data_IF_382573100826
#
_entry.id   IF_382573100826
#
_cell.length_a   1.000
_cell.length_b   1.000
_cell.length_c   1.000
_cell.angle_alpha   90.00
_cell.angle_beta   90.00
_cell.angle_gamma   90.00
#
_symmetry.space_group_name_H-M   'P 1'
#
loop_
_entity.id
_entity.type
_entity.pdbx_description
1 polymer ?
#
# COMPACT_ATOMS: atom_id res chain seq x y z
N UNK A 1 13.80 -43.07 -0.72
CA UNK A 1 15.03 -42.15 -0.19
C UNK A 1 14.65 -40.58 0.34
N UNK A 2 15.50 -40.71 1.36
CA UNK A 2 15.13 -39.71 2.26
C UNK A 2 15.63 -38.01 1.64
N UNK A 3 14.70 -37.15 1.52
CA UNK A 3 14.93 -35.78 1.02
C UNK A 3 15.11 -34.83 2.43
N UNK A 4 16.49 -35.34 2.96
CA UNK A 4 16.62 -33.96 3.53
C UNK A 4 16.20 -32.52 2.97
N UNK A 5 15.31 -32.16 4.03
CA UNK A 5 15.34 -30.54 3.77
C UNK A 5 16.51 -29.87 4.41
N UNK A 6 16.91 -29.03 3.38
CA UNK A 6 17.65 -28.46 3.71
C UNK A 6 17.28 -27.00 4.22
N UNK A 7 17.48 -26.34 4.84
CA UNK A 7 17.21 -25.05 5.44
C UNK A 7 17.54 -23.98 4.52
N UNK A 8 17.34 -22.62 4.25
CA UNK A 8 17.92 -22.45 3.15
C UNK A 8 18.78 -21.44 4.09
N UNK A 9 20.15 -21.55 4.02
CA UNK A 9 21.22 -20.79 5.12
C UNK A 9 20.88 -19.47 4.74
N UNK A 10 20.93 -18.96 6.40
CA UNK A 10 21.31 -17.29 6.20
C UNK A 10 22.71 -17.04 5.72
N UNK A 11 22.96 -16.61 4.70
CA UNK A 11 24.65 -16.68 4.34
C UNK A 11 25.05 -15.47 5.32
N UNK A 12 26.70 -15.83 5.57
CA UNK A 12 27.28 -14.94 7.18
C UNK A 12 27.41 -13.53 5.96
N UNK A 13 27.57 -12.58 6.34
CA UNK A 13 28.05 -11.22 5.96
C UNK A 13 29.56 -11.51 5.72
N UNK A 14 29.76 -11.28 4.55
CA UNK A 14 31.47 -11.35 4.22
C UNK A 14 31.56 -11.55 2.53
N UNK A 15 30.76 -10.80 1.45
CA UNK A 15 31.26 -10.84 0.34
C UNK A 15 31.03 -9.44 -0.49
N UNK A 16 31.74 -9.13 -1.18
CA UNK A 16 31.91 -7.74 -1.43
C UNK A 16 30.71 -7.46 -2.43
N UNK A 17 29.54 -6.62 -2.02
CA UNK A 17 28.16 -6.66 -2.64
C UNK A 17 28.51 -5.32 -3.64
N UNK A 18 29.33 -5.26 -4.39
CA UNK A 18 29.24 -4.13 -5.63
C UNK A 18 27.95 -4.82 -6.47
N UNK A 19 27.45 -6.21 -6.47
CA UNK A 19 26.70 -6.15 -7.53
C UNK A 19 25.39 -7.21 -6.44
N UNK A 20 24.34 -6.94 -6.57
CA UNK A 20 23.48 -7.87 -5.61
C UNK A 20 22.83 -8.75 -6.69
N UNK A 21 23.38 -10.33 -6.91
CA UNK A 21 22.86 -11.08 -7.29
C UNK A 21 21.45 -11.24 -7.32
N UNK A 22 20.23 -11.48 -8.20
CA UNK A 22 19.22 -12.21 -8.28
C UNK A 22 18.76 -13.84 -8.67
N UNK A 23 19.51 -14.05 -9.36
CA UNK A 23 20.09 -15.53 -9.67
C UNK A 23 19.75 -16.26 -8.41
N UNK A 24 19.51 -15.86 -7.52
CA UNK A 24 20.38 -17.00 -6.28
C UNK A 24 19.11 -17.73 -5.73
N UNK A 25 17.76 -17.93 -6.15
CA UNK A 25 17.02 -18.87 -6.13
C UNK A 25 16.32 -20.07 -7.06
N UNK A 26 16.80 -21.65 -6.31
CA UNK A 26 16.89 -22.53 -7.00
C UNK A 26 15.09 -22.85 -7.09
N UNK A 27 14.95 -22.45 -8.21
CA UNK A 27 12.89 -22.66 -8.32
C UNK A 27 13.01 -23.91 -9.02
N UNK A 28 11.80 -24.81 -8.82
CA UNK A 28 11.06 -25.69 -9.20
C UNK A 28 10.58 -25.32 -10.57
N UNK A 29 10.91 -26.36 -11.65
CA UNK A 29 10.64 -25.66 -13.11
C UNK A 29 8.98 -25.42 -12.84
N UNK A 30 8.74 -24.16 -13.64
CA UNK A 30 7.49 -23.74 -13.21
C UNK A 30 6.70 -22.54 -12.00
N UNK A 31 8.06 -22.52 -11.81
CA UNK A 31 8.10 -21.44 -10.44
C UNK A 31 8.79 -19.61 -10.85
N UNK A 32 7.87 -18.79 -10.25
CA UNK A 32 8.14 -17.84 -10.98
C UNK A 32 7.75 -16.81 -9.61
N UNK A 33 9.08 -16.12 -9.24
CA UNK A 33 8.56 -14.70 -8.01
C UNK A 33 8.20 -13.47 -8.49
N UNK A 34 7.65 -12.97 -8.29
CA UNK A 34 6.72 -11.53 -8.77
C UNK A 34 6.57 -10.37 -7.43
N UNK A 35 7.20 -9.34 -7.80
CA UNK A 35 6.33 -8.13 -6.59
C UNK A 35 5.56 -7.55 -7.11
N UNK A 36 4.49 -8.13 -6.83
CA UNK A 36 3.36 -7.55 -7.58
C UNK A 36 2.24 -7.60 -6.14
N UNK A 37 1.28 -7.40 -6.37
CA UNK A 37 0.00 -6.69 -5.30
C UNK A 37 0.60 -6.61 -4.01
N UNK A 38 0.81 -7.25 -2.52
CA UNK A 38 1.09 -6.44 -1.48
C UNK A 38 2.73 -6.09 -1.41
N UNK A 39 3.66 -6.39 -2.53
CA UNK A 39 5.28 -5.69 -2.65
C UNK A 39 4.93 -4.36 -3.16
N UNK A 40 3.78 -4.43 -3.71
CA UNK A 40 3.70 -3.20 -4.43
C UNK A 40 3.26 -2.01 -3.06
N UNK A 41 3.33 -2.27 -2.25
CA UNK A 41 3.29 -1.35 -0.93
C UNK A 41 4.56 -1.60 -0.04
N UNK A 42 5.49 -2.85 -0.62
CA UNK A 42 6.54 -2.31 -0.16
C UNK A 42 7.66 -1.93 -0.94
N UNK A 43 7.53 -0.74 -1.24
CA UNK A 43 8.68 -0.38 -2.76
C UNK A 43 10.25 -0.21 -2.45
N UNK A 44 10.48 -0.27 -0.91
CA UNK A 44 11.98 0.14 -0.36
C UNK A 44 12.55 -1.49 0.68
N UNK A 45 13.76 -1.54 0.19
CA UNK A 45 13.95 -2.87 0.79
C UNK A 45 13.41 -3.06 2.46
N UNK A 46 12.80 -4.33 3.02
CA UNK A 46 12.29 -3.94 4.48
C UNK A 46 13.72 -4.07 5.28
N UNK A 47 13.04 -3.62 6.62
CA UNK A 47 13.96 -3.47 7.44
C UNK A 47 14.17 -4.99 8.47
N UNK A 48 14.91 -5.35 8.64
CA UNK A 48 15.13 -6.44 9.46
C UNK A 48 13.96 -7.35 10.06
N UNK A 49 13.36 -6.66 11.44
CA UNK A 49 12.21 -6.71 12.12
C UNK A 49 10.78 -6.77 11.10
N UNK A 50 10.82 -6.05 10.38
CA UNK A 50 9.40 -6.68 9.04
C UNK A 50 9.83 -7.42 8.14
N UNK A 51 11.05 -8.32 7.78
CA UNK A 51 10.98 -8.83 7.06
C UNK A 51 10.77 -10.21 7.61
N UNK A 52 11.65 -10.25 8.99
CA UNK A 52 10.60 -11.56 9.47
C UNK A 52 9.52 -11.82 9.14
N UNK A 53 8.76 -10.51 10.00
CA UNK A 53 6.96 -10.46 10.48
C UNK A 53 6.35 -11.19 9.18
N UNK A 54 6.85 -10.28 8.08
CA UNK A 54 6.21 -10.39 6.34
C UNK A 54 5.89 -11.52 6.45
N UNK A 55 7.28 -12.34 6.23
CA UNK A 55 7.25 -13.81 5.83
C UNK A 55 5.94 -14.93 6.56
N UNK A 56 6.05 -15.39 7.54
CA UNK A 56 4.98 -15.42 8.28
C UNK A 56 3.71 -15.01 8.16
N UNK A 57 3.45 -13.56 8.26
CA UNK A 57 1.63 -12.96 8.60
C UNK A 57 1.36 -12.92 7.21
N UNK A 58 2.21 -12.55 6.08
CA UNK A 58 1.61 -12.49 4.77
C UNK A 58 1.40 -13.49 4.30
N UNK A 59 2.07 -14.67 4.48
CA UNK A 59 1.49 -16.09 4.06
C UNK A 59 0.36 -16.73 4.89
N UNK A 60 0.62 -16.40 6.18
CA UNK A 60 -0.67 -17.23 7.01
C UNK A 60 -2.16 -16.55 6.74
N UNK A 61 -2.33 -14.90 6.27
CA UNK A 61 -3.57 -14.14 6.24
C UNK A 61 -3.83 -14.48 4.54
N UNK A 62 -3.15 -14.90 4.02
CA UNK A 62 -3.34 -15.48 2.57
C UNK A 62 -4.21 -16.89 3.13
N UNK A 63 -3.75 -18.00 3.95
CA UNK A 63 -4.26 -18.82 4.14
C UNK A 63 -5.39 -19.06 4.70
N UNK A 64 -5.61 -17.94 5.70
CA UNK A 64 -7.01 -17.89 6.65
C UNK A 64 -8.06 -17.55 5.51
N UNK A 65 -7.53 -16.42 4.11
CA UNK A 65 -8.17 -16.04 3.41
C UNK A 65 -9.03 -16.99 2.47
N UNK A 66 -8.15 -17.51 1.77
CA UNK A 66 -7.99 -18.46 0.77
C UNK A 66 -8.89 -20.04 1.21
N UNK A 67 -8.74 -20.24 3.06
CA UNK A 67 -9.87 -21.15 3.75
C UNK A 67 -11.17 -20.52 3.80
N UNK A 68 -11.38 -19.37 4.80
CA UNK A 68 -12.54 -19.18 4.90
C UNK A 68 -13.24 -18.78 3.03
N UNK A 69 -12.58 -18.41 2.22
CA UNK A 69 -14.04 -18.34 0.57
C UNK A 69 -13.50 -19.91 0.12
N UNK A 70 -12.92 -20.48 0.57
CA UNK A 70 -12.97 -21.78 -0.86
C UNK A 70 -12.94 -22.98 0.39
N UNK A 71 -13.02 -22.75 1.49
CA UNK A 71 -12.74 -24.28 2.57
C UNK A 71 -11.75 -24.90 2.46
N UNK A 72 -11.14 -24.84 1.69
CA UNK A 72 -9.23 -25.69 1.24
C UNK A 72 -8.12 -24.85 1.33
N UNK A 73 -7.38 -25.16 2.26
CA UNK A 73 -6.04 -24.64 2.54
C UNK A 73 -4.74 -25.39 1.55
N UNK A 74 -4.94 -26.05 0.93
CA UNK A 74 -3.92 -26.79 -0.21
C UNK A 74 -3.75 -26.00 -1.14
N UNK A 75 -4.29 -25.18 -1.60
CA UNK A 75 -3.96 -24.24 -2.63
C UNK A 75 -2.85 -23.51 -2.43
N UNK A 76 -2.01 -22.89 -1.37
CA UNK A 76 -1.12 -22.09 -0.77
C UNK A 76 0.53 -23.31 -0.88
N UNK A 77 0.47 -24.29 -1.15
CA UNK A 77 1.42 -25.33 -1.45
C UNK A 77 2.37 -24.40 -2.72
N UNK A 78 1.40 -24.12 -3.25
CA UNK A 78 1.49 -23.29 -4.79
C UNK A 78 1.95 -21.57 -4.50
N UNK A 79 1.57 -21.26 -3.51
CA UNK A 79 2.37 -19.87 -2.98
C UNK A 79 3.02 -19.74 -1.70
N UNK A 80 3.90 -18.83 -2.08
CA UNK A 80 4.72 -18.51 -0.76
C UNK A 80 5.27 -17.14 -0.91
N UNK A 81 5.77 -16.20 0.28
CA UNK A 81 6.08 -14.91 0.55
C UNK A 81 7.59 -15.45 0.63
N UNK A 82 8.80 -14.17 0.12
CA UNK A 82 10.15 -14.28 0.45
C UNK A 82 10.61 -13.32 0.33
N UNK A 83 11.57 -12.76 1.31
CA UNK A 83 12.79 -11.48 0.54
C UNK A 83 14.20 -12.42 0.39
N UNK A 84 13.98 -11.49 -0.62
CA UNK A 84 15.40 -11.26 -1.51
C UNK A 84 16.05 -10.15 -1.62
N UNK A 85 17.12 -10.38 -1.35
CA UNK A 85 18.04 -9.01 -1.20
C UNK A 85 17.60 -7.62 -0.34
N UNK A 86 17.10 -7.97 0.51
CA UNK A 86 15.91 -7.19 1.58
C UNK A 86 14.50 -6.74 0.44
N UNK A 87 14.33 -7.50 -0.15
CA UNK A 87 12.72 -6.98 -0.95
C UNK A 87 11.85 -7.98 -0.72
N UNK A 88 10.38 -8.32 -0.92
CA UNK A 88 9.66 -9.04 -0.70
C UNK A 88 9.32 -9.78 -2.47
N UNK A 89 9.29 -10.71 -2.25
CA UNK A 89 8.39 -11.37 -3.21
C UNK A 89 7.40 -12.71 -2.55
N UNK A 90 6.54 -12.79 -3.97
CA UNK A 90 5.56 -13.94 -4.01
C UNK A 90 6.27 -15.08 -4.75
N UNK A 91 6.56 -15.66 -4.78
CA UNK A 91 6.49 -17.18 -5.43
C UNK A 91 5.52 -17.48 -5.30
N UNK A 92 5.33 -17.80 -6.95
CA UNK A 92 4.00 -18.86 -7.29
C UNK A 92 4.45 -20.12 -8.48
N UNK A 93 3.79 -21.59 -7.58
CA UNK A 93 3.91 -23.09 -8.57
C UNK A 93 3.16 -23.11 -9.14
N UNK A 94 3.18 -22.69 -10.49
CA UNK A 94 2.00 -23.49 -11.25
C UNK A 94 1.92 -24.16 -12.34
N UNK A 95 1.65 -25.12 -11.23
CA UNK A 95 1.92 -26.86 -11.72
C UNK A 95 0.54 -27.10 -12.33
N UNK A 96 0.43 -28.15 -12.84
CA UNK A 96 -0.69 -28.73 -13.49
C UNK A 96 -1.44 -29.15 -12.21
N UNK A 97 -1.24 -29.34 -10.97
CA UNK A 97 -2.59 -29.58 -10.45
C UNK A 97 -3.02 -28.24 -9.75
N UNK A 98 -2.00 -27.19 -9.54
CA UNK A 98 -3.02 -26.06 -9.09
C UNK A 98 -4.22 -25.55 -10.76
N UNK A 99 -3.34 -25.59 -11.43
CA UNK A 99 -4.26 -25.65 -12.98
C UNK A 99 -5.69 -26.43 -12.73
N UNK A 100 -5.61 -27.62 -12.32
CA UNK A 100 -6.68 -28.14 -12.49
C UNK A 100 -7.53 -28.04 -11.40
N UNK A 101 -6.91 -27.86 -10.39
CA UNK A 101 -7.64 -27.03 -8.71
C UNK A 101 -8.61 -26.02 -9.22
N UNK A 102 -7.93 -24.75 -9.74
CA UNK A 102 -8.55 -23.88 -10.43
C UNK A 102 -9.57 -24.40 -10.95
N UNK A 103 -9.51 -24.69 -12.29
CA UNK A 103 -10.44 -25.15 -12.74
C UNK A 103 -12.05 -25.67 -12.23
N UNK A 104 -11.74 -27.03 -11.37
CA UNK A 104 -12.47 -27.49 -10.63
C UNK A 104 -13.41 -26.51 -9.72
N UNK A 105 -12.86 -25.35 -8.96
CA UNK A 105 -13.01 -24.90 -7.91
C UNK A 105 -13.77 -23.45 -8.64
N UNK A 106 -13.69 -22.96 -10.02
CA UNK A 106 -14.66 -22.10 -10.83
C UNK A 106 -15.49 -21.49 -10.35
N UNK A 107 -16.84 -22.26 -10.02
CA UNK A 107 -17.82 -22.05 -9.72
C UNK A 107 -17.45 -20.87 -8.54
N UNK A 108 -17.03 -21.68 -7.39
CA UNK A 108 -16.29 -21.03 -5.87
C UNK A 108 -15.77 -19.48 -6.16
N UNK A 109 -14.83 -19.76 -7.02
CA UNK A 109 -13.79 -18.74 -7.59
C UNK A 109 -14.28 -17.28 -7.67
N UNK A 110 -15.91 -17.64 -9.02
CA UNK A 110 -16.82 -16.61 -9.36
C UNK A 110 -17.58 -15.89 -8.48
N UNK A 111 -17.93 -16.80 -7.52
CA UNK A 111 -18.96 -16.20 -6.37
C UNK A 111 -17.86 -15.41 -5.40
N UNK A 112 -16.82 -16.16 -5.00
CA UNK A 112 -16.11 -14.86 -4.24
C UNK A 112 -15.37 -13.84 -4.90
N UNK A 113 -15.25 -14.12 -5.88
CA UNK A 113 -15.39 -12.79 -6.59
C UNK A 113 -16.55 -11.94 -7.00
N UNK A 114 -17.92 -12.10 -6.53
CA UNK A 114 -18.47 -11.49 -6.54
C UNK A 114 -19.18 -10.86 -5.61
N UNK A 115 -18.80 -11.53 -4.38
CA UNK A 115 -19.12 -10.98 -2.45
C UNK A 115 -18.46 -9.53 -2.38
N UNK A 116 -19.68 -8.88 -2.34
CA UNK A 116 -20.42 -7.45 -1.85
C UNK A 116 -19.06 -7.02 -1.04
N UNK A 117 -18.43 -5.92 -1.52
CA UNK A 117 -17.12 -5.07 -1.06
C UNK A 117 -17.66 -4.96 0.58
N UNK A 118 -18.92 -4.52 0.71
CA UNK A 118 -19.27 -3.72 2.24
C UNK A 118 -18.85 -4.76 3.28
N UNK A 119 -18.76 -6.05 2.88
CA UNK A 119 -18.97 -6.71 4.35
C UNK A 119 -17.22 -6.46 5.32
N UNK A 120 -16.28 -5.78 4.54
CA UNK A 120 -15.01 -5.29 5.15
C UNK A 120 -15.26 -3.77 5.57
N UNK A 121 -16.05 -3.32 4.58
CA UNK A 121 -16.23 -1.86 5.15
C UNK A 121 -16.98 -1.50 6.11
N UNK A 122 -18.23 -2.41 6.40
CA UNK A 122 -19.38 -2.47 7.63
C UNK A 122 -19.07 -3.64 8.35
N UNK A 123 -18.22 -4.34 7.97
CA UNK A 123 -18.07 -5.68 8.84
C UNK A 123 -16.81 -5.77 9.83
N UNK A 124 -15.84 -6.24 8.88
CA UNK A 124 -13.95 -5.90 9.41
C UNK A 124 -13.34 -4.96 9.91
N UNK A 125 -13.78 -3.45 9.36
CA UNK A 125 -13.23 -2.37 9.54
C UNK A 125 -13.77 -1.74 11.08
N UNK A 126 -15.21 -1.85 11.61
CA UNK A 126 -15.60 -1.62 12.21
C UNK A 126 -15.10 -2.25 13.74
N UNK A 127 -15.16 -3.90 13.49
CA UNK A 127 -14.48 -4.10 14.89
C UNK A 127 -12.72 -4.43 14.84
N UNK A 128 -12.05 -4.10 13.84
CA UNK A 128 -10.63 -3.47 13.63
C UNK A 128 -10.35 -2.37 14.72
N UNK A 129 -11.69 -0.90 14.40
CA UNK A 129 -11.51 0.19 14.81
C UNK A 129 -11.73 0.00 16.47
N UNK A 130 -13.46 -1.26 17.28
CA UNK A 130 -13.12 -1.34 17.92
C UNK A 130 -11.81 -2.20 19.19
N UNK A 131 -11.76 -2.83 18.29
CA UNK A 131 -10.35 -3.32 18.96
C UNK A 131 -8.97 -2.30 19.30
N UNK A 132 -8.42 -1.69 18.14
CA UNK A 132 -8.25 -1.05 18.50
C UNK A 132 -7.99 0.48 19.62
N UNK A 133 -9.58 0.92 19.78
CA UNK A 133 -9.61 1.52 20.45
C UNK A 133 -9.73 1.04 22.29
N UNK A 134 -9.61 -0.32 22.48
CA UNK A 134 -9.51 -1.03 23.81
C UNK A 134 -7.81 -1.02 24.14
N UNK A 135 -7.18 -1.39 22.95
CA UNK A 135 -5.78 -1.22 23.19
C UNK A 135 -5.13 0.00 22.87
N UNK A 136 -5.95 1.07 22.92
CA UNK A 136 -5.01 2.51 22.87
C UNK A 136 -5.34 3.17 24.30
N UNK A 137 -6.32 2.36 25.10
CA UNK A 137 -6.62 2.49 26.60
C UNK A 137 -5.75 2.13 27.52
N UNK A 138 -4.98 1.07 26.43
CA UNK A 138 -3.85 0.32 27.66
C UNK A 138 -2.31 1.63 27.95
N UNK A 139 -2.21 1.76 29.17
CA UNK A 139 -0.88 2.26 29.68
C UNK A 139 0.46 1.00 29.21
N UNK A 140 0.76 1.26 27.88
CA UNK A 140 1.98 0.74 27.21
C UNK A 140 2.94 0.28 28.50
N UNK A 141 3.64 1.46 29.39
CA UNK A 141 4.47 1.10 30.18
C UNK A 141 4.11 0.16 31.36
N UNK A 142 2.86 -0.07 31.76
CA UNK A 142 2.74 -0.94 33.48
C UNK A 142 2.27 -2.54 32.12
N UNK A 143 2.17 -2.48 31.07
CA UNK A 143 2.58 -3.82 30.09
C UNK A 143 3.40 -4.63 30.57
N UNK A 144 3.53 -5.84 30.48
CA UNK A 144 4.64 -6.86 30.45
C UNK A 144 5.16 -6.87 28.83
N UNK A 145 6.55 -7.39 29.06
CA UNK A 145 7.29 -7.38 27.63
C UNK A 145 6.63 -8.05 26.62
N UNK A 146 6.33 -9.16 27.03
CA UNK A 146 5.61 -10.33 26.29
C UNK A 146 4.18 -10.31 25.81
N UNK A 147 3.42 -9.18 26.71
CA UNK A 147 1.83 -8.69 25.56
C UNK A 147 2.21 -7.99 24.95
N UNK A 148 3.29 -6.95 25.47
CA UNK A 148 3.48 -5.96 24.41
C UNK A 148 3.78 -6.47 22.78
N UNK A 149 4.38 -7.84 23.11
CA UNK A 149 4.86 -8.47 21.80
C UNK A 149 4.24 -9.41 20.96
N UNK A 150 3.03 -9.63 21.92
CA UNK A 150 1.69 -10.45 21.33
C UNK A 150 1.12 -9.47 20.86
N UNK A 151 0.89 -8.08 21.30
CA UNK A 151 0.08 -7.23 20.34
C UNK A 151 0.33 -6.87 19.26
N UNK A 152 2.41 -6.60 19.23
CA UNK A 152 2.75 -6.58 17.69
C UNK A 152 2.34 -7.63 16.78
N UNK A 153 2.17 -8.56 17.12
CA UNK A 153 1.91 -9.82 16.76
C UNK A 153 0.36 -9.63 16.00
N UNK A 154 -0.29 -9.33 17.05
CA UNK A 154 -1.47 -9.16 16.71
C UNK A 154 -2.15 -8.02 15.59
N UNK A 155 -1.37 -7.01 15.94
CA UNK A 155 -1.56 -5.56 15.09
C UNK A 155 -1.03 -5.86 13.32
N UNK A 156 0.07 -6.58 13.66
CA UNK A 156 0.43 -6.46 12.25
C UNK A 156 -0.35 -7.92 11.03
N UNK A 157 -0.58 -9.06 12.26
CA UNK A 157 -1.37 -9.67 11.28
C UNK A 157 -2.85 -8.97 10.83
N UNK A 158 -3.44 -8.24 11.53
CA UNK A 158 -4.72 -7.73 10.98
C UNK A 158 -4.28 -7.12 9.97
N UNK A 159 -3.21 -5.76 10.04
CA UNK A 159 -2.63 -5.14 8.76
C UNK A 159 -2.58 -6.07 7.52
N UNK A 160 -2.06 -7.19 7.34
CA UNK A 160 -1.49 -8.26 6.85
C UNK A 160 -2.88 -8.37 6.38
N UNK A 161 -4.08 -8.64 6.66
CA UNK A 161 -5.65 -9.42 6.89
C UNK A 161 -6.21 -8.34 6.52
N UNK A 162 -6.21 -7.45 6.53
CA UNK A 162 -6.71 -6.21 5.67
C UNK A 162 -6.39 -5.88 4.21
N UNK A 163 -4.78 -5.88 4.06
CA UNK A 163 -4.36 -6.34 2.71
C UNK A 163 -5.34 -6.72 1.95
N UNK A 164 -5.26 -8.37 2.31
CA UNK A 164 -5.53 -9.47 1.86
C UNK A 164 -7.18 -9.47 1.67
N UNK A 165 -7.98 -9.06 2.23
CA UNK A 165 -9.21 -8.59 1.98
C UNK A 165 -9.58 -7.53 0.87
N UNK A 166 -8.42 -6.15 0.57
CA UNK A 166 -8.68 -5.18 -0.33
C UNK A 166 -8.27 -5.98 -1.53
N UNK A 167 -7.36 -7.13 -1.58
CA UNK A 167 -7.56 -8.05 -3.30
C UNK A 167 -9.03 -8.39 -3.61
N UNK A 168 -9.56 -8.70 -3.30
CA UNK A 168 -10.66 -9.53 -3.54
C UNK A 168 -11.77 -8.23 -4.25
N UNK A 169 -11.75 -6.75 -3.69
CA UNK A 169 -12.06 -5.79 -4.33
C UNK A 169 -11.26 -4.86 -5.34
N UNK A 170 -10.10 -5.28 -5.50
CA UNK A 170 -9.06 -4.45 -6.29
C UNK A 170 -9.07 -5.71 -8.06
N UNK A 171 -9.42 -6.93 -7.38
CA UNK A 171 -9.58 -8.37 -8.57
C UNK A 171 -11.04 -7.40 -9.41
N UNK A 172 -12.34 -6.94 -8.35
CA UNK A 172 -13.63 -6.93 -9.02
C UNK A 172 -13.29 -5.30 -9.61
N UNK A 173 -13.01 -4.64 -9.58
CA UNK A 173 -12.44 -3.22 -10.31
C UNK A 173 -11.66 -3.06 -11.00
N UNK A 174 -10.64 -4.27 -11.18
CA UNK A 174 -10.07 -4.30 -12.28
C UNK A 174 -10.67 -5.30 -13.42
N UNK A 175 -11.84 -5.88 -12.97
CA UNK A 175 -12.22 -7.29 -13.67
C UNK A 175 -13.44 -6.02 -14.89
N UNK A 176 -14.48 -5.52 -13.39
CA UNK A 176 -15.58 -4.47 -13.91
C UNK A 176 -14.79 -3.12 -15.26
N UNK A 177 -14.15 -2.80 -14.63
CA UNK A 177 -13.30 -2.05 -15.63
C UNK A 177 -12.63 -1.94 -17.04
N UNK A 178 -12.08 -3.72 -17.21
CA UNK A 178 -11.65 -4.22 -18.21
C UNK A 178 -12.84 -4.67 -18.95
N UNK A 179 -13.99 -5.12 -18.54
CA UNK A 179 -15.11 -4.90 -18.98
C UNK A 179 -15.39 -4.60 -19.95
N UNK A 180 -15.26 -3.01 -19.08
CA UNK A 180 -16.17 -2.32 -19.73
C UNK A 180 -15.21 -1.62 -20.79
N UNK A 181 -14.41 -0.93 -20.98
CA UNK A 181 -12.91 -0.65 -21.54
C UNK A 181 -12.94 -1.44 -23.17
N UNK A 182 -13.05 -3.09 -22.91
CA UNK A 182 -13.12 -3.68 -24.14
C UNK A 182 -13.89 -3.98 -24.96
N UNK A 183 -14.94 -3.79 -24.16
CA UNK A 183 -16.81 -3.22 -24.91
C UNK A 183 -16.86 -1.75 -25.43
N UNK A 184 -16.04 -0.95 -25.19
CA UNK A 184 -16.39 0.52 -25.27
C UNK A 184 -15.43 0.61 -26.58
N UNK A 185 -13.83 0.20 -26.44
CA UNK A 185 -13.09 0.59 -27.52
C UNK A 185 -13.25 -0.50 -28.95
N UNK A 186 -14.12 -1.47 -28.69
CA UNK A 186 -14.20 -2.91 -29.89
C UNK A 186 -15.83 -1.80 -30.38
N UNK A 187 -16.85 -1.41 -29.61
CA UNK A 187 -18.22 -1.66 -30.09
C UNK A 187 -18.70 0.53 -30.07
N UNK A 188 -17.76 1.32 -29.43
CA UNK A 188 -18.28 2.91 -29.48
C UNK A 188 -17.03 3.84 -29.61
N UNK A 189 -16.00 3.54 -29.23
CA UNK A 189 -14.88 4.59 -29.59
C UNK A 189 -14.61 4.67 -31.03
N UNK A 190 -14.48 3.65 -32.04
CA UNK A 190 -14.56 4.01 -33.24
C UNK A 190 -15.59 5.31 -33.83
N UNK A 191 -16.84 5.34 -33.16
CA UNK A 191 -17.67 5.98 -33.68
C UNK A 191 -17.61 7.58 -33.53
N UNK A 192 -17.38 7.40 -31.79
CA UNK A 192 -17.05 8.66 -31.02
C UNK A 192 -16.14 9.64 -30.88
N UNK A 193 -14.86 9.00 -31.01
CA UNK A 193 -13.76 9.39 -30.35
C UNK A 193 -13.25 10.17 -29.38
N UNK A 194 -13.97 9.73 -28.64
CA UNK A 194 -14.04 9.34 -26.86
C UNK A 194 -13.43 8.54 -26.21
N UNK A 195 -11.85 9.34 -25.33
CA UNK A 195 -11.58 7.90 -24.69
C UNK A 195 -12.13 7.53 -23.87
N UNK A 196 -12.19 6.19 -23.28
CA UNK A 196 -12.96 5.65 -22.24
C UNK A 196 -12.70 6.02 -20.85
N UNK A 197 -11.79 6.70 -20.63
CA UNK A 197 -11.29 7.20 -19.03
C UNK A 197 -12.33 8.53 -18.92
N UNK A 198 -12.90 9.25 -19.35
CA UNK A 198 -14.04 9.75 -19.55
C UNK A 198 -14.88 9.75 -19.19
N UNK A 199 -15.89 8.53 -18.95
CA UNK A 199 -16.82 7.97 -18.55
C UNK A 199 -17.04 7.38 -16.85
N UNK A 200 -15.34 7.11 -16.37
CA UNK A 200 -15.06 6.69 -15.51
C UNK A 200 -14.75 7.88 -14.41
N UNK A 201 -14.39 8.71 -14.21
CA UNK A 201 -13.91 9.91 -13.91
C UNK A 201 -15.13 10.45 -12.97
N UNK A 202 -14.79 11.69 -11.88
CA UNK A 202 -16.04 12.15 -11.62
C UNK A 202 -16.55 11.67 -10.08
N UNK A 203 -16.60 10.16 -9.81
CA UNK A 203 -17.08 9.98 -8.84
C UNK A 203 -16.07 9.54 -7.34
N UNK A 204 -16.82 9.77 -6.23
CA UNK A 204 -15.79 9.91 -4.82
C UNK A 204 -15.18 8.78 -4.62
N UNK A 205 -14.21 9.05 -4.31
CA UNK A 205 -12.89 8.17 -3.82
C UNK A 205 -12.49 7.82 -2.95
N UNK A 206 -12.16 7.68 -1.74
CA UNK A 206 -10.99 8.19 -0.77
C UNK A 206 -10.18 9.58 -0.55
N UNK A 207 -9.59 9.32 -1.76
CA UNK A 207 -8.60 10.64 -2.19
C UNK A 207 -9.21 11.51 -2.35
N UNK A 208 -10.03 11.63 -3.44
CA UNK A 208 -10.73 12.77 -3.40
C UNK A 208 -11.66 13.58 -2.52
N UNK A 209 -12.29 12.41 -1.55
CA UNK A 209 -12.49 13.03 -0.12
C UNK A 209 -11.99 13.23 0.58
N UNK A 210 -10.81 13.14 1.03
CA UNK A 210 -9.50 13.68 1.21
C UNK A 210 -9.01 15.18 0.29
N UNK A 211 -9.28 15.08 -0.53
CA UNK A 211 -8.74 16.24 -1.66
C UNK A 211 -9.87 17.57 -0.82
N UNK A 212 -11.21 16.91 -1.05
CA UNK A 212 -12.11 18.19 -0.75
C UNK A 212 -12.30 18.56 1.06
N UNK A 213 -11.90 17.56 2.19
CA UNK A 213 -11.95 17.82 2.97
C UNK A 213 -10.99 18.89 3.36
N UNK A 214 -9.39 18.68 2.78
CA UNK A 214 -8.78 19.55 3.05
C UNK A 214 -8.90 21.02 2.35
N UNK A 215 -9.34 21.24 1.07
CA UNK A 215 -9.31 22.41 0.75
C UNK A 215 -10.87 22.84 1.25
N UNK A 216 -11.74 22.44 1.91
CA UNK A 216 -12.74 22.66 2.77
C UNK A 216 -12.26 23.16 4.00
N UNK A 217 -11.00 22.46 5.14
CA UNK A 217 -10.53 23.63 6.04
C UNK A 217 -9.77 24.16 5.73
N UNK A 218 -9.09 24.63 4.24
CA UNK A 218 -8.39 25.80 3.94
C UNK A 218 -9.39 27.05 3.32
N UNK A 219 -10.42 26.72 2.98
CA UNK A 219 -11.81 27.98 2.71
C UNK A 219 -12.12 28.27 4.20
N UNK A 220 -12.21 27.40 5.43
CA UNK A 220 -12.08 28.10 6.59
C UNK A 220 -11.11 28.87 7.37
N UNK A 221 -9.89 28.60 7.45
CA UNK A 221 -8.07 29.07 7.20
C UNK A 221 -8.50 29.90 6.80
N UNK A 222 -8.90 30.66 5.57
CA UNK A 222 -8.96 32.04 4.69
C UNK A 222 -9.94 32.72 5.47
N UNK A 223 -11.17 32.76 6.40
CA UNK A 223 -11.81 33.22 6.66
C UNK A 223 -11.50 34.24 8.20
N UNK A 224 -10.38 33.98 8.83
CA UNK A 224 -9.58 34.67 9.72
C UNK A 224 -8.28 34.41 9.72
N UNK A 225 -8.32 35.70 9.18
CA UNK A 225 -6.77 36.89 9.24
C UNK A 225 -5.84 36.15 9.77
N UNK A 226 -6.03 36.24 10.99
CA UNK A 226 -5.18 35.87 11.99
C UNK A 226 -4.66 34.13 11.46
N UNK A 227 -5.28 33.19 11.81
CA UNK A 227 -5.12 31.85 11.59
C UNK A 227 -4.70 31.51 10.21
N UNK A 228 -5.03 31.94 9.42
CA UNK A 228 -4.03 32.07 7.67
C UNK A 228 -2.98 32.57 7.76
N UNK A 229 -2.57 33.93 8.76
CA UNK A 229 -1.07 34.54 8.45
C UNK A 229 -0.11 33.46 8.99
N UNK A 230 -0.80 32.99 10.46
CA UNK A 230 0.20 31.76 11.28
C UNK A 230 0.22 30.31 10.30
N UNK A 231 -0.82 30.40 9.67
CA UNK A 231 -0.13 29.44 8.32
C UNK A 231 0.28 29.49 7.26
N UNK A 232 0.78 30.22 6.99
CA UNK A 232 1.22 30.85 5.70
C UNK A 232 2.37 30.58 6.37
N UNK A 233 2.82 31.62 7.14
CA UNK A 233 4.18 32.67 8.19
C UNK A 233 5.29 31.42 8.43
N UNK A 234 4.76 30.43 8.87
CA UNK A 234 5.27 29.10 9.60
C UNK A 234 5.55 27.79 9.07
N UNK A 235 6.71 27.58 9.09
CA UNK A 235 7.28 25.49 8.42
C UNK A 235 6.24 24.94 8.76
N UNK A 236 6.20 23.95 8.19
CA UNK A 236 5.55 22.78 8.01
C UNK A 236 5.74 22.28 9.35
N UNK A 237 7.15 21.84 10.06
CA UNK A 237 7.27 21.79 11.30
C UNK A 237 6.66 22.12 12.45
N UNK A 238 7.20 23.70 12.61
CA UNK A 238 6.27 24.91 13.69
C UNK A 238 4.59 24.42 13.24
N UNK A 239 4.04 24.18 12.32
CA UNK A 239 2.53 23.58 12.21
C UNK A 239 1.90 22.31 13.16
N UNK A 240 2.80 21.41 12.45
CA UNK A 240 2.81 20.26 12.76
C UNK A 240 3.15 20.18 14.57
N UNK A 241 4.11 20.82 15.08
CA UNK A 241 4.26 20.90 16.31
C UNK A 241 2.88 21.51 17.14
N UNK A 242 2.48 22.38 16.30
CA UNK A 242 1.16 23.34 17.00
C UNK A 242 -0.25 22.30 17.12
N UNK A 243 -0.14 21.55 15.78
CA UNK A 243 -1.33 20.72 15.67
C UNK A 243 -0.89 19.04 16.75
N UNK A 244 0.37 19.15 17.18
CA UNK A 244 0.55 17.94 18.02
C UNK A 244 0.58 18.20 19.43
N UNK A 245 0.79 19.92 19.61
CA UNK A 245 0.73 19.97 21.14
C UNK A 245 -0.19 20.54 21.92
N UNK A 246 -0.75 19.47 23.37
CA UNK A 246 -1.60 19.43 24.32
C UNK A 246 -2.15 20.83 24.80
N UNK A 247 -1.14 21.87 24.64
CA UNK A 247 -1.80 22.99 24.91
C UNK A 247 -2.98 23.24 23.76
N UNK A 248 -2.55 23.26 22.54
CA UNK A 248 -3.75 23.84 21.40
C UNK A 248 -4.76 22.58 20.90
N UNK A 249 -4.89 21.43 22.06
CA UNK A 249 -6.29 20.46 21.46
C UNK A 249 -7.54 20.77 21.46
N UNK A 250 -8.30 21.94 22.13
CA UNK A 250 -9.65 22.43 22.13
C UNK A 250 -9.51 23.87 21.45
N UNK A 251 -8.03 24.28 20.34
CA UNK A 251 -7.66 24.91 19.90
C UNK A 251 -8.40 24.43 17.96
N UNK A 252 -9.81 25.32 17.74
CA UNK A 252 -10.50 24.79 16.46
C UNK A 252 -9.86 24.19 15.11
N UNK A 253 -8.64 24.79 14.94
CA UNK A 253 -8.32 24.62 13.72
C UNK A 253 -7.47 23.22 14.07
N UNK A 254 -6.57 23.07 14.86
CA UNK A 254 -5.86 22.05 15.61
C UNK A 254 -6.79 20.71 15.80
N UNK A 255 -8.09 21.08 16.62
CA UNK A 255 -9.10 19.58 16.54
C UNK A 255 -9.84 19.35 15.01
N UNK A 256 -9.97 20.40 13.91
CA UNK A 256 -10.48 20.31 12.51
C UNK A 256 -9.28 19.03 12.18
N UNK A 257 -7.98 19.67 11.94
CA UNK A 257 -6.57 18.90 11.38
C UNK A 257 -6.21 17.33 12.11
N UNK A 258 -6.39 17.47 13.33
CA UNK A 258 -6.88 15.81 13.73
C UNK A 258 -8.01 15.21 13.25
N UNK A 259 -9.22 16.01 13.31
CA UNK A 259 -10.37 15.06 12.96
C UNK A 259 -10.20 14.61 11.06
N UNK A 260 -9.23 15.53 10.34
CA UNK A 260 -8.84 15.11 9.28
C UNK A 260 -7.93 14.23 9.11
N UNK A 261 -6.60 13.84 9.60
CA UNK A 261 -6.09 13.16 9.79
C UNK A 261 -6.46 12.12 10.24
N UNK A 262 -7.38 12.00 11.17
CA UNK A 262 -8.07 10.38 12.13
C UNK A 262 -9.10 10.37 10.25
N UNK A 263 -9.42 10.25 9.81
CA UNK A 263 -10.27 9.76 8.52
C UNK A 263 -9.34 10.13 7.33
N UNK A 264 -8.32 10.69 7.10
CA UNK A 264 -8.21 10.60 5.92
C UNK A 264 -6.30 10.72 5.82
N UNK A 265 -5.35 9.92 6.95
CA UNK A 265 -4.33 9.95 7.33
C UNK A 265 -3.62 8.38 7.43
N UNK A 266 -4.74 7.69 6.98
CA UNK A 266 -4.27 6.37 7.47
C UNK A 266 -4.24 5.74 5.75
N UNK A 267 -3.60 6.22 5.22
CA UNK A 267 -3.26 5.51 3.89
C UNK A 267 -1.48 5.09 4.10
N UNK A 268 -1.23 3.94 3.53
CA UNK A 268 0.26 3.39 3.53
C UNK A 268 1.03 3.63 2.25
N UNK A 269 1.72 4.33 1.94
CA UNK A 269 3.03 4.03 1.17
C UNK A 269 3.90 3.06 1.32
N UNK A 270 4.18 3.03 2.22
CA UNK A 270 5.31 1.43 2.58
C UNK A 270 5.24 1.29 3.61
N UNK A 271 4.21 -0.10 3.26
CA UNK A 271 3.40 -1.47 4.92
C UNK A 271 4.75 -1.68 5.91
N UNK A 272 6.28 -1.28 5.38
CA UNK A 272 6.49 -1.49 6.85
C UNK A 272 6.72 -0.85 7.83
N UNK A 273 6.41 -1.47 9.02
CA UNK A 273 5.94 -0.54 10.30
C UNK A 273 6.98 0.23 10.60
N UNK A 274 8.29 -0.01 10.23
CA UNK A 274 9.45 1.13 10.53
C UNK A 274 9.21 2.76 9.79
N UNK A 275 8.23 2.51 8.88
CA UNK A 275 7.80 3.93 7.94
C UNK A 275 6.61 4.89 8.75
N UNK A 276 6.61 5.62 8.81
CA UNK A 276 5.25 6.75 9.53
C UNK A 276 4.16 7.17 8.29
N UNK A 277 3.11 6.66 8.82
CA UNK A 277 2.13 7.07 8.02
C UNK A 277 1.71 8.60 7.44
N UNK A 278 0.96 8.79 6.96
CA UNK A 278 0.45 10.53 6.95
C UNK A 278 -0.17 10.84 8.08
N UNK A 279 -0.85 9.70 9.12
CA UNK A 279 -1.16 10.58 10.09
C UNK A 279 0.03 11.12 11.42
N UNK A 280 1.04 10.09 11.41
CA UNK A 280 2.46 10.55 12.38
C UNK A 280 3.47 11.65 11.69
N UNK A 281 2.99 11.98 9.63
CA UNK A 281 4.38 12.80 9.46
C UNK A 281 3.08 13.83 8.14
N UNK A 282 2.67 14.45 8.38
CA UNK A 282 1.55 15.21 7.87
C UNK A 282 2.48 16.30 7.05
N UNK A 283 3.22 16.91 7.01
CA UNK A 283 4.18 17.68 6.28
C UNK A 283 3.30 18.01 4.50
N UNK A 284 3.44 16.97 4.45
CA UNK A 284 2.68 17.05 2.97
C UNK A 284 1.54 17.14 2.73
N UNK A 285 0.78 16.80 3.81
CA UNK A 285 -0.31 17.36 3.70
C UNK A 285 -0.74 19.20 4.67
N UNK A 286 0.36 19.04 5.27
CA UNK A 286 -0.03 20.58 5.31
C UNK A 286 0.71 21.50 4.29
N UNK A 287 1.36 21.50 3.51
CA UNK A 287 1.78 21.88 2.55
C UNK A 287 1.01 22.21 0.91
N UNK A 288 0.14 20.84 1.26
CA UNK A 288 -1.31 20.82 -0.19
C UNK A 288 -1.96 21.88 0.58
N UNK A 289 -2.30 21.91 2.17
CA UNK A 289 -3.06 23.24 2.81
C UNK A 289 -2.79 24.62 2.58
N UNK A 290 -1.47 24.66 2.66
CA UNK A 290 -0.94 26.07 2.29
C UNK A 290 -1.08 26.27 1.58
N UNK A 291 -0.95 25.78 -0.19
CA UNK A 291 -1.44 25.58 -1.55
C UNK A 291 -2.84 26.29 -1.71
N UNK A 292 -3.95 25.64 -0.79
CA UNK A 292 -4.72 25.79 -0.88
C UNK A 292 -5.02 27.35 0.30
N UNK A 293 -4.56 27.36 0.78
CA UNK A 293 -4.86 28.66 1.67
C UNK A 293 -4.09 30.01 1.15
N UNK A 294 -3.01 29.73 -0.08
CA UNK A 294 -3.04 31.16 -0.72
C UNK A 294 -3.64 31.12 -2.00
N UNK A 295 -4.61 29.98 -2.08
CA UNK A 295 -5.47 30.40 -3.15
C UNK A 295 -4.54 29.67 -4.46
N UNK A 296 -3.91 29.27 -4.57
CA UNK A 296 -2.72 28.30 -5.69
C UNK A 296 -3.33 26.62 -6.30
N UNK A 297 -4.36 26.11 -5.24
CA UNK A 297 -5.02 25.30 -5.58
C UNK A 297 -6.40 25.15 -6.37
N UNK A 298 -6.81 24.51 -7.46
CA UNK A 298 -8.02 24.35 -8.09
C UNK A 298 -8.46 23.45 -6.83
N UNK A 299 -10.10 24.60 -6.95
CA UNK A 299 -11.09 23.85 -6.01
C UNK A 299 -11.84 22.52 -6.67
N UNK A 300 -11.44 21.62 -5.68
CA UNK A 300 -11.76 20.24 -6.22
C UNK A 300 -13.56 19.79 -6.15
N UNK A 301 -14.28 20.72 -5.82
CA UNK A 301 -15.66 20.56 -5.78
C UNK A 301 -16.17 20.77 -7.26
N UNK A 302 -15.78 22.14 -7.62
CA UNK A 302 -15.60 22.45 -9.04
C UNK A 302 -15.06 21.90 -10.57
N UNK A 303 -14.07 21.39 -10.11
CA UNK A 303 -13.12 19.71 -10.80
C UNK A 303 -13.96 18.90 -10.65
N UNK A 304 -14.37 18.34 -10.09
CA UNK A 304 -15.70 17.21 -10.12
C UNK A 304 -16.41 17.80 -10.96
N UNK A 305 -16.98 18.56 -10.70
CA UNK A 305 -18.80 18.86 -11.38
C UNK A 305 -18.45 19.17 -12.92
N UNK A 306 -17.60 19.60 -12.82
CA UNK A 306 -17.07 19.69 -14.77
C UNK A 306 -16.67 17.88 -15.09
N UNK A 307 -15.88 16.98 -14.34
CA UNK A 307 -15.83 16.32 -14.84
C UNK A 307 -17.52 15.01 -15.48
N UNK A 308 -18.34 15.55 -13.70
CA UNK A 308 -19.45 14.85 -14.88
C UNK A 308 -20.46 15.27 -15.38
N UNK A 309 -19.94 16.91 -15.55
CA UNK A 309 -20.93 17.16 -16.88
C UNK A 309 -19.98 16.86 -18.23
N UNK A 310 -18.42 16.49 -18.60
CA UNK A 310 -18.27 16.70 -19.78
C UNK A 310 -18.40 14.77 -19.46
N UNK A 311 -18.92 14.20 -18.67
CA UNK A 311 -18.95 12.40 -18.85
C UNK A 311 -20.57 12.16 -19.26
N UNK A 312 -21.69 13.50 -18.59
CA UNK A 312 -22.95 13.09 -19.65
C UNK A 312 -23.21 13.88 -20.89
N UNK A 313 -22.09 14.77 -21.23
CA UNK A 313 -21.99 15.51 -22.75
C UNK A 313 -21.38 13.90 -23.51
N UNK A 314 -20.52 12.94 -22.80
CA UNK A 314 -20.19 12.09 -23.72
C UNK A 314 -21.31 11.00 -23.62
N UNK A 315 -21.95 10.58 -22.68
CA UNK A 315 -23.26 9.91 -22.56
C UNK A 315 -23.92 10.37 -24.08
N UNK A 316 -24.26 11.55 -24.21
CA UNK A 316 -25.42 11.80 -24.94
C UNK A 316 -24.76 11.44 -26.19
N UNK A 317 -23.10 12.22 -26.52
CA UNK A 317 -22.54 11.81 -27.94
C UNK A 317 -23.17 10.46 -28.15
N UNK A 318 -22.73 9.15 -27.50
CA UNK A 318 -22.84 8.25 -27.83
C UNK A 318 -24.06 7.46 -27.90
N UNK A 319 -24.99 7.91 -27.00
CA UNK A 319 -26.64 7.35 -27.46
C UNK A 319 -26.83 7.96 -28.74
N UNK A 320 -26.25 8.68 -29.80
CA UNK A 320 -26.91 9.83 -30.66
C UNK A 320 -26.41 8.49 -32.03
N UNK A 321 -24.91 8.01 -31.43
CA UNK A 321 -24.62 6.99 -32.86
C UNK A 321 -24.57 5.59 -32.90
N UNK A 322 -24.98 5.16 -31.53
CA UNK A 322 -25.13 3.93 -31.50
C UNK A 322 -26.65 3.29 -31.51
N UNK A 323 -26.90 2.08 -31.60
CA UNK A 323 -28.25 1.24 -31.62
C UNK A 323 -28.28 1.51 -29.95
N UNK A 324 -29.94 1.15 -29.35
CA UNK A 324 -30.49 1.09 -28.33
C UNK A 324 -29.91 -0.09 -27.89
N UNK A 325 -29.77 -0.86 -28.07
CA UNK A 325 -29.52 -2.33 -27.67
C UNK A 325 -27.57 -2.19 -27.21
N UNK A 326 -26.88 -1.21 -28.26
CA UNK A 326 -25.62 -1.23 -27.84
C UNK A 326 -25.43 -0.25 -26.84
N UNK A 327 -26.08 0.83 -26.37
CA UNK A 327 -26.69 2.06 -25.37
C UNK A 327 -26.74 1.04 -24.18
N UNK A 328 -27.88 0.51 -24.44
CA UNK A 328 -28.43 -0.11 -22.72
C UNK A 328 -27.00 -1.03 -22.79
N UNK A 329 -26.49 -2.03 -23.39
CA UNK A 329 -25.14 -2.51 -22.85
C UNK A 329 -24.20 -1.65 -22.25
N UNK A 330 -24.15 -0.78 -23.34
CA UNK A 330 -22.99 0.42 -22.41
C UNK A 330 -23.24 0.59 -21.13
N UNK A 331 -24.35 1.42 -20.80
CA UNK A 331 -24.54 1.56 -19.55
C UNK A 331 -24.90 0.48 -18.35
N UNK A 332 -25.05 -0.85 -18.78
CA UNK A 332 -25.12 -1.73 -17.69
C UNK A 332 -23.19 -1.95 -17.26
N UNK A 333 -22.81 -1.80 -18.08
CA UNK A 333 -21.41 -2.01 -17.95
C UNK A 333 -20.92 -1.05 -17.45
N UNK A 334 -21.02 0.49 -17.71
CA UNK A 334 -20.76 1.42 -17.06
C UNK A 334 -20.82 1.75 -15.88
N UNK A 335 -22.43 1.01 -15.39
CA UNK A 335 -22.70 0.98 -13.89
C UNK A 335 -21.97 -0.21 -13.55
N UNK A 336 -21.35 -0.85 -13.57
CA UNK A 336 -20.88 -1.78 -13.06
C UNK A 336 -19.44 -1.19 -12.98
N UNK A 337 -18.77 -1.19 -13.62
CA UNK A 337 -17.55 -0.73 -13.84
C UNK A 337 -17.24 0.57 -12.79
N UNK A 338 -18.47 1.96 -13.12
CA UNK A 338 -17.94 2.73 -11.50
C UNK A 338 -18.26 3.02 -10.20
N UNK A 339 -19.26 1.95 -9.97
CA UNK A 339 -19.84 1.33 -8.80
C UNK A 339 -18.59 0.76 -8.28
N UNK A 340 -17.44 -0.52 -9.25
CA UNK A 340 -16.28 -0.91 -8.30
C UNK A 340 -15.47 -0.36 -8.30
N UNK A 341 -15.18 0.46 -9.36
CA UNK A 341 -14.08 1.89 -8.96
C UNK A 341 -13.35 2.33 -8.03
N UNK A 342 -14.35 2.82 -7.24
CA UNK A 342 -14.04 3.40 -6.01
C UNK A 342 -13.36 2.29 -4.78
N UNK A 343 -13.98 1.14 -4.91
CA UNK A 343 -12.68 0.69 -3.91
C UNK A 343 -11.79 0.37 -4.17
N UNK A 344 -10.99 0.41 -5.12
CA UNK A 344 -9.74 0.37 -4.99
C UNK A 344 -8.75 1.12 -4.46
N UNK A 345 -9.62 2.27 -4.25
CA UNK A 345 -8.70 3.27 -3.68
C UNK A 345 -9.66 3.28 -2.02
N UNK A 346 -10.64 3.12 -1.57
CA UNK A 346 -11.01 2.98 -0.20
C UNK A 346 -10.80 2.04 0.57
N UNK A 347 -10.86 0.69 -0.19
CA UNK A 347 -10.14 -0.45 0.24
C UNK A 347 -8.48 0.68 1.17
N UNK A 348 -7.61 0.49 0.64
CA UNK A 348 -6.39 1.36 0.78
C UNK A 348 -6.28 2.69 1.52
N UNK A 349 -7.72 2.93 1.54
CA UNK A 349 -7.46 4.68 2.38
C UNK A 349 -6.97 4.26 3.94
N UNK A 350 -7.55 3.35 4.85
CA UNK A 350 -7.07 2.19 6.07
C UNK A 350 -6.20 1.50 6.07
N UNK A 351 -5.46 1.51 5.43
CA UNK A 351 -4.53 0.09 5.38
C UNK A 351 -3.88 0.32 6.36
N UNK A 352 -3.62 1.28 6.82
CA UNK A 352 -2.76 2.15 8.06
C UNK A 352 -2.98 2.35 9.29
N UNK A 353 -4.46 1.92 9.56
CA UNK A 353 -5.11 2.61 10.40
C UNK A 353 -4.34 2.10 11.96
N UNK A 354 -4.45 0.89 12.24
CA UNK A 354 -3.64 0.34 13.33
C UNK A 354 -1.81 0.59 13.55
N UNK A 355 -1.31 1.50 12.13
CA UNK A 355 0.14 1.03 12.14
C UNK A 355 0.72 2.51 13.21
N UNK A 356 -0.04 3.67 13.55
CA UNK A 356 0.64 4.30 14.22
C UNK A 356 0.55 4.03 15.78
N UNK A 357 -0.18 3.03 16.25
CA UNK A 357 -0.37 2.37 17.34
C UNK A 357 0.49 0.71 18.01
N UNK A 358 0.75 0.13 16.85
CA UNK A 358 1.86 -0.40 16.49
C UNK A 358 3.25 -0.25 16.61
N UNK A 359 3.43 1.28 15.86
CA UNK A 359 4.72 1.57 16.19
C UNK A 359 4.63 2.25 17.74
N UNK A 360 3.79 2.63 18.25
CA UNK A 360 4.40 3.20 19.83
C UNK A 360 4.11 1.76 20.53
N UNK A 361 3.81 0.73 20.78
CA UNK A 361 4.06 -0.25 20.70
C UNK A 361 5.54 -1.09 20.66
N UNK A 362 5.99 -1.09 19.40
CA UNK A 362 7.81 -1.43 19.29
C UNK A 362 8.13 -0.57 19.61
N UNK A 363 8.11 1.10 20.43
CA UNK A 363 9.01 2.28 20.38
C UNK A 363 9.01 1.70 22.06
N UNK A 364 7.69 1.91 22.82
CA UNK A 364 7.76 0.95 24.17
C UNK A 364 8.66 -0.21 24.30
N UNK A 365 8.53 -1.24 23.43
CA UNK A 365 9.64 -2.50 23.38
C UNK A 365 11.20 -1.98 23.12
N UNK A 366 11.61 -0.74 22.26
CA UNK A 366 12.69 -0.25 21.87
C UNK A 366 13.27 0.56 23.30
N UNK A 367 12.68 0.84 24.46
CA UNK A 367 12.46 2.10 25.26
C UNK A 367 13.30 1.32 26.32
N UNK A 368 12.61 -0.29 26.50
CA UNK A 368 12.99 -1.17 27.62
C UNK A 368 14.57 -2.17 27.00
N UNK A 369 14.42 -1.98 25.80
CA UNK A 369 15.63 -2.89 25.22
C UNK A 369 16.99 -1.43 25.12
N UNK A 370 16.98 0.10 25.24
CA UNK A 370 17.48 0.62 25.70
C UNK A 370 18.21 0.87 26.67
N UNK A 371 16.91 1.09 27.82
CA UNK A 371 17.38 0.61 29.36
C UNK A 371 18.26 -0.24 29.58
N UNK A 372 18.04 -1.43 28.78
CA UNK A 372 18.86 -2.82 29.28
C UNK A 372 20.31 -2.38 28.44
N UNK A 373 20.33 -1.48 27.66
CA UNK A 373 21.98 -0.80 26.73
C UNK A 373 22.32 -2.21 25.75
N UNK A 374 21.05 -2.48 25.04
CA UNK A 374 21.12 -3.79 24.02
C UNK A 374 21.00 -3.18 22.98
N UNK A 375 20.55 -1.64 22.69
CA UNK A 375 20.75 -0.70 21.45
C UNK A 375 20.91 0.46 22.16
N UNK A 376 21.05 1.39 21.36
CA UNK A 376 21.45 3.06 20.92
C UNK A 376 20.37 3.98 21.30
N UNK A 377 19.35 3.53 20.53
CA UNK A 377 17.77 4.73 20.59
C UNK A 377 17.22 3.68 20.36
N UNK A 378 16.05 3.99 20.80
CA UNK A 378 14.83 2.76 20.83
C UNK A 378 14.20 2.78 19.44
N UNK A 379 14.34 3.77 18.35
CA UNK A 379 13.91 3.53 17.05
C UNK A 379 14.63 2.41 16.64
N UNK A 380 15.81 1.73 16.61
CA UNK A 380 15.97 0.95 16.43
C UNK A 380 15.97 -0.74 16.39
N UNK A 381 14.78 -0.47 17.29
CA UNK A 381 14.35 -1.70 17.68
C UNK A 381 13.57 -2.80 16.16
N UNK A 382 13.04 -1.55 15.25
CA UNK A 382 13.00 -2.34 14.19
C UNK A 382 14.35 -3.18 13.41
N UNK A 383 15.47 -2.77 13.97
CA UNK A 383 16.65 -3.26 13.45
C UNK A 383 16.67 -4.35 13.77
N UNK A 384 16.00 -4.96 14.82
CA UNK A 384 16.53 -6.35 15.32
C UNK A 384 15.85 -7.25 14.19
N UNK A 385 16.07 -8.29 14.50
CA UNK A 385 15.81 -9.63 13.80
C UNK A 385 14.14 -10.18 14.88
N UNK A 386 13.15 -10.97 14.90
CA UNK A 386 12.61 -11.68 14.97
C UNK A 386 12.86 -12.08 16.39
N UNK A 387 13.99 -13.05 16.27
CA UNK A 387 14.31 -14.06 16.92
C UNK A 387 15.21 -13.71 18.19
N UNK A 388 15.87 -11.93 17.71
CA UNK A 388 16.31 -11.63 18.84
C UNK A 388 15.42 -10.72 19.46
N UNK A 389 14.14 -9.84 19.28
CA UNK A 389 13.79 -9.73 20.07
C UNK A 389 12.46 -11.09 20.90
N UNK A 390 12.58 -11.97 20.15
CA UNK A 390 11.59 -13.30 21.19
C UNK A 390 12.66 -13.65 22.63
N UNK A 391 14.36 -14.00 21.96
CA UNK A 391 15.14 -13.83 23.09
C UNK A 391 15.06 -12.31 24.17
N UNK A 392 14.95 -11.35 24.07
CA UNK A 392 14.82 -10.52 24.74
C UNK A 392 13.17 -10.43 25.78
N UNK A 393 11.89 -10.90 24.54
CA UNK A 393 11.10 -11.14 25.37
C UNK A 393 10.69 -12.14 26.49
N UNK A 394 11.68 -13.47 26.28
CA UNK A 394 11.77 -14.43 26.79
C UNK A 394 12.95 -14.20 28.17
N UNK A 395 13.56 -13.01 28.31
CA UNK A 395 14.08 -13.00 29.49
C UNK A 395 15.49 -13.13 29.16
N UNK A 396 15.78 -13.75 28.02
CA UNK A 396 16.98 -14.51 28.19
C UNK A 396 18.24 -13.05 28.10
N UNK A 397 19.57 -13.08 27.93
CA UNK A 397 20.39 -12.44 28.04
C UNK A 397 20.90 -12.38 26.11
N UNK A 398 20.48 -11.21 25.38
CA UNK A 398 20.50 -11.20 24.14
C UNK A 398 21.98 -10.49 23.73
N UNK A 399 22.89 -10.42 25.02
CA UNK A 399 23.72 -8.88 24.88
C UNK A 399 23.73 -7.65 23.80
N UNK A 400 24.51 -6.96 23.30
CA UNK A 400 24.38 -5.51 23.13
C UNK A 400 24.76 -5.73 21.26
N UNK A 401 23.82 -5.17 20.81
CA UNK A 401 23.57 -4.50 19.36
C UNK A 401 23.93 -3.32 19.10
N UNK A 402 24.63 -3.12 19.52
CA UNK A 402 25.05 -1.50 19.21
C UNK A 402 25.91 -1.93 18.16
N UNK A 403 26.92 -2.51 18.08
CA UNK A 403 27.85 -2.40 16.65
C UNK A 403 27.02 -3.09 15.57
N UNK A 404 26.03 -4.15 15.20
CA UNK A 404 25.67 -4.67 14.46
C UNK A 404 24.66 -3.42 13.64
N UNK A 405 23.74 -3.08 14.35
CA UNK A 405 22.39 -2.01 14.01
C UNK A 405 23.51 -1.54 12.87
N UNK A 406 24.43 -0.45 13.17
CA UNK A 406 25.23 0.07 11.81
C UNK A 406 25.18 -0.53 10.74
N UNK A 407 25.86 -1.83 10.76
CA UNK A 407 25.99 -2.96 9.79
C UNK A 407 24.95 -2.86 9.35
N UNK A 408 23.68 -3.12 9.80
CA UNK A 408 22.28 -3.93 8.95
C UNK A 408 21.90 -2.19 8.00
N UNK A 409 21.92 -1.42 8.97
CA UNK A 409 21.33 0.43 8.35
C UNK A 409 22.56 0.45 6.74
N UNK A 410 23.61 -0.01 6.73
CA UNK A 410 24.43 0.12 5.85
C UNK A 410 24.35 -0.65 5.06
N UNK A 411 23.87 -1.99 5.04
CA UNK A 411 23.65 -2.88 4.14
C UNK A 411 22.08 -2.75 4.12
N UNK A 412 21.22 -2.31 4.25
CA UNK A 412 19.96 -1.60 3.55
C UNK A 412 20.13 -0.15 2.97
N UNK A 413 20.80 0.30 3.25
CA UNK A 413 21.09 1.47 2.61
C UNK A 413 21.48 1.47 1.16
N UNK A 414 22.89 0.42 0.90
CA UNK A 414 22.97 -0.34 -0.18
C UNK A 414 22.19 -1.11 -0.89
N UNK A 415 20.77 -1.98 -0.58
CA UNK A 415 20.00 -2.68 -0.95
C UNK A 415 18.92 -1.28 -1.67
N UNK A 416 18.99 -0.30 -1.18
CA UNK A 416 17.88 0.61 -1.17
C UNK A 416 18.16 1.69 -2.74
N UNK A 417 19.72 1.54 -2.98
CA UNK A 417 20.74 1.92 -4.26
C UNK A 417 20.01 0.86 -5.33
N UNK A 418 19.63 -0.34 -4.93
CA UNK A 418 19.44 -1.06 -6.57
C UNK A 418 18.09 -1.13 -6.93
N UNK A 419 17.59 -1.25 -7.93
CA UNK A 419 16.60 -1.44 -8.55
C UNK A 419 16.02 -3.03 -8.48
N UNK A 420 15.18 -3.68 -8.00
CA UNK A 420 14.44 -4.83 -7.60
C UNK A 420 14.05 -5.76 -8.80
N UNK A 421 14.12 -6.42 -9.84
CA UNK A 421 13.07 -6.84 -10.63
C UNK A 421 12.07 -7.30 -10.13
N UNK A 422 10.78 -6.13 -11.10
CA UNK A 422 9.17 -7.20 -10.74
C UNK A 422 9.19 -8.34 -10.79
N UNK A 423 10.14 -9.20 -11.91
CA UNK A 423 9.45 -11.01 -11.76
C UNK A 423 10.81 -11.12 -11.89
N UNK A 424 11.21 -12.78 -11.20
CA UNK A 424 12.07 -13.55 -11.84
C UNK A 424 11.93 -15.09 -11.60
N UNK A 425 12.57 -15.75 -12.69
CA UNK A 425 13.67 -15.69 -13.39
C UNK A 425 13.39 -13.91 -14.67
N UNK A 426 14.23 -13.71 -15.04
CA UNK A 426 13.85 -12.03 -15.77
C UNK A 426 13.23 -13.12 -17.45
N UNK A 427 12.39 -12.48 -17.82
CA UNK A 427 11.85 -12.95 -18.93
C UNK A 427 10.54 -14.20 -18.62
N UNK A 428 10.34 -13.91 -17.77
CA UNK A 428 9.23 -15.21 -17.24
C UNK A 428 7.98 -15.24 -17.59
N UNK A 429 7.21 -16.26 -18.16
CA UNK A 429 6.13 -16.40 -18.65
C UNK A 429 4.98 -17.08 -17.91
N UNK A 430 3.90 -16.86 -18.11
CA UNK A 430 2.62 -17.04 -17.77
C UNK A 430 1.39 -17.73 -18.59
N UNK A 431 1.44 -18.24 -18.82
CA UNK A 431 0.14 -18.68 -19.67
C UNK A 431 0.73 -18.78 -21.37
N UNK A 432 1.93 -18.48 -21.29
CA UNK A 432 2.64 -18.16 -22.82
C UNK A 432 2.80 -17.08 -22.84
N UNK A 433 2.71 -16.07 -21.90
CA UNK A 433 2.27 -14.22 -22.36
C UNK A 433 3.49 -14.22 -21.30
N UNK A 434 4.01 -13.21 -22.21
CA UNK A 434 5.48 -12.61 -21.01
C UNK A 434 4.65 -11.52 -19.49
N UNK A 435 5.15 -12.25 -18.11
CA UNK A 435 4.91 -11.31 -17.16
C UNK A 435 5.26 -9.92 -17.27
N UNK A 436 6.59 -9.39 -17.45
CA UNK A 436 7.08 -8.32 -18.06
C UNK A 436 5.82 -6.91 -18.42
N UNK A 437 5.12 -7.33 -19.59
CA UNK A 437 3.98 -6.62 -20.26
C UNK A 437 3.20 -6.35 -19.16
N UNK A 438 2.66 -6.93 -18.01
CA UNK A 438 1.63 -7.10 -17.30
C UNK A 438 2.01 -6.04 -15.59
N UNK A 439 3.03 -6.48 -15.36
CA UNK A 439 3.69 -5.86 -14.53
C UNK A 439 4.15 -4.45 -14.32
N UNK A 440 4.22 -3.41 -12.97
CA UNK A 440 4.87 -2.27 -13.35
C UNK A 440 6.39 -2.33 -14.41
N UNK A 441 6.52 -1.78 -15.40
CA UNK A 441 7.89 -1.42 -15.84
C UNK A 441 8.56 -0.98 -15.10
N UNK A 442 9.67 -1.13 -14.33
CA UNK A 442 10.91 -0.39 -13.84
C UNK A 442 11.58 0.50 -14.64
N UNK A 443 11.99 1.64 -13.96
CA UNK A 443 12.55 2.79 -15.30
C UNK A 443 14.03 2.28 -15.64
N UNK A 444 13.81 0.83 -16.25
CA UNK A 444 15.22 0.45 -17.15
C UNK A 444 15.07 0.25 -18.44
N UNK A 445 15.01 1.40 -19.20
CA UNK A 445 15.74 1.28 -20.30
C UNK A 445 15.92 3.64 -20.75
N UNK A 446 17.14 3.41 -20.45
CA UNK A 446 17.61 4.63 -21.21
C UNK A 446 18.18 4.22 -22.35
N UNK A 447 17.02 4.71 -23.77
CA UNK A 447 17.32 4.64 -24.40
C UNK A 447 18.39 5.66 -25.25
N UNK A 448 19.33 5.83 -26.15
CA UNK A 448 20.77 6.25 -25.67
C UNK A 448 20.58 7.97 -26.47
N UNK A 449 19.39 8.79 -26.33
CA UNK A 449 18.59 9.70 -26.80
C UNK A 449 17.98 10.46 -25.39
N UNK A 450 18.77 10.77 -24.85
CA UNK A 450 18.16 12.17 -23.65
C UNK A 450 16.72 11.65 -23.19
N UNK A 451 16.34 10.44 -23.34
CA UNK A 451 14.93 10.12 -23.53
C UNK A 451 14.68 8.72 -22.50
N UNK A 452 13.67 8.91 -21.51
CA UNK A 452 12.59 7.73 -20.81
C UNK A 452 11.92 6.67 -21.36
N UNK A 453 11.89 6.05 -21.31
CA UNK A 453 10.60 5.40 -21.47
C UNK A 453 9.91 4.32 -20.38
N UNK A 454 8.76 4.87 -20.75
CA UNK A 454 7.54 4.49 -19.62
C UNK A 454 6.27 4.13 -20.29
N UNK A 455 5.79 3.78 -18.84
CA UNK A 455 3.82 3.89 -19.98
C UNK A 455 3.30 4.96 -19.73
N UNK A 456 2.79 5.32 -20.95
CA UNK A 456 1.84 6.05 -21.03
C UNK A 456 0.68 6.50 -20.16
N UNK A 457 0.34 7.19 -19.34
CA UNK A 457 -0.41 7.43 -18.44
C UNK A 457 -1.88 8.54 -19.02
N UNK A 458 -1.16 9.42 -19.52
CA UNK A 458 -2.13 10.76 -20.09
C UNK A 458 -1.60 11.32 -21.31
N UNK A 459 -2.77 11.58 -22.29
CA UNK A 459 -2.35 11.80 -23.46
C UNK A 459 -1.95 13.21 -23.43
N UNK A 460 -0.49 13.92 -23.95
CA UNK A 460 -0.38 15.30 -24.30
C UNK A 460 1.21 15.05 -24.50
N UNK A 461 1.47 16.07 -24.81
CA UNK A 461 3.73 16.68 -24.81
C UNK A 461 3.22 18.01 -24.17
N UNK A 462 4.19 18.39 -23.05
CA UNK A 462 4.85 19.52 -22.82
C UNK A 462 5.57 19.65 -22.32
N UNK A 463 6.26 20.66 -21.92
CA UNK A 463 7.68 20.69 -21.74
C UNK A 463 7.48 22.25 -20.34
N UNK A 464 8.44 21.87 -20.02
CA UNK A 464 8.39 22.65 -18.41
C UNK A 464 9.76 22.17 -17.65
N UNK A 465 10.14 22.84 -16.30
CA UNK A 465 11.42 22.63 -15.22
C UNK A 465 10.64 21.47 -14.57
N UNK A 466 11.72 20.52 -14.42
CA UNK A 466 11.63 19.42 -13.45
C UNK A 466 11.59 20.14 -12.27
N UNK A 467 10.96 19.22 -11.34
CA UNK A 467 11.30 19.87 -9.94
C UNK A 467 11.15 18.61 -9.00
N UNK A 468 12.45 18.75 -8.64
CA UNK A 468 12.98 17.52 -7.85
C UNK A 468 12.88 17.71 -6.25
N UNK A 469 11.85 17.33 -5.79
CA UNK A 469 11.52 17.36 -4.45
C UNK A 469 12.61 16.50 -3.34
N UNK A 470 13.56 17.24 -2.79
CA UNK A 470 15.05 16.99 -2.22
C UNK A 470 14.43 16.26 -1.48
N UNK A 471 14.49 15.20 -0.65
CA UNK A 471 14.23 14.55 0.59
C UNK A 471 15.55 14.91 1.42
N UNK A 472 15.31 15.73 2.05
CA UNK A 472 15.98 16.02 3.06
C UNK A 472 16.70 14.63 3.46
N UNK A 473 18.11 14.09 4.01
CA UNK A 473 18.85 12.95 4.11
C UNK A 473 18.34 12.07 5.83
#
# INVERSE_FOLDING_TARGET
MKNKIKEVNTNPITTDLTQFNWDVVPQPKGTICVRGSICELMPEPLVPLYADYAGNHVSSTMLKLFDLLMGESEVLAFMKFYIINGYGYYQFTMDRHFYWFMLKKMKKVRITLNVHPEWVEKGRLPTIKARLAELKELNLKDIDTKELYEITHELTETICAYYTYCQIYLAQAYKSERLFTKYYDKKIKPKVNIPSHVFMLGDDAAPTLADKALYALAQEIKKDVKTKEIVINNSSDDIRALIESKEFEDHPLCKKFREYLDVHGNMLYDIDFSKQTPHEEPRLIIEALKIYVNGLGEDPIKRQKELLLKRDEAKKKVKEVVSDSVYRKFLIKLKLARFNAPFRENGLANMGICQPFLREVFFEIGMRLKRKGIIKIHEDVFWLKEDELKFFVSGQNLGSLIDEIPKRKALWKKQKATNPPSCLPKNARMFGMKLDEFLPKNLEEHTGDNSYEGNGRSSGKVTGKAIEDKKED
#
